data_IF_137485667775
#
_entry.id   IF_137485667775
#
_cell.length_a   1.000
_cell.length_b   1.000
_cell.length_c   1.000
_cell.angle_alpha   90.00
_cell.angle_beta   90.00
_cell.angle_gamma   90.00
#
_symmetry.space_group_name_H-M   'P 1'
#
loop_
_entity.id
_entity.type
_entity.pdbx_description
1 polymer ?
#
# COMPACT_ATOMS: atom_id res chain seq x y z
N UNK A 1 20.21 0.66 12.52
CA UNK A 1 19.32 -0.09 12.92
C UNK A 1 17.91 0.39 13.64
N UNK A 2 16.87 0.38 13.84
CA UNK A 2 15.44 0.92 13.67
C UNK A 2 15.11 0.53 15.53
N UNK A 3 16.04 0.76 16.46
CA UNK A 3 15.74 0.55 18.16
C UNK A 3 14.76 0.36 18.22
N UNK A 4 13.69 1.57 18.23
CA UNK A 4 12.76 1.58 18.68
C UNK A 4 11.39 0.46 18.14
N UNK A 5 11.86 0.70 16.92
CA UNK A 5 10.61 -0.16 15.96
C UNK A 5 10.89 -1.54 16.30
N UNK A 6 11.96 -2.42 16.42
CA UNK A 6 12.43 -3.55 16.89
C UNK A 6 12.00 -3.52 18.12
N UNK A 7 12.10 -2.49 19.21
CA UNK A 7 11.29 -2.86 20.89
C UNK A 7 9.67 -2.81 20.32
N UNK A 8 9.18 -2.07 19.39
CA UNK A 8 7.80 -2.63 19.58
C UNK A 8 7.01 -3.96 18.81
N UNK A 9 8.49 -4.15 17.79
CA UNK A 9 8.16 -5.68 17.59
C UNK A 9 8.16 -6.65 18.53
N UNK A 10 9.43 -6.33 19.37
CA UNK A 10 9.40 -7.46 20.40
C UNK A 10 8.32 -7.34 21.67
N UNK A 11 7.41 -6.58 21.50
CA UNK A 11 6.62 -5.86 22.51
C UNK A 11 5.02 -6.47 21.91
N UNK A 12 4.96 -6.67 20.27
CA UNK A 12 3.88 -6.84 19.69
C UNK A 12 3.98 -8.39 19.57
N UNK A 13 5.20 -9.13 19.49
CA UNK A 13 5.98 -10.91 20.11
C UNK A 13 5.20 -11.39 21.19
N UNK A 14 5.39 -10.55 22.32
CA UNK A 14 4.99 -11.11 23.89
C UNK A 14 3.20 -10.93 23.55
N UNK A 15 2.77 -10.18 23.46
CA UNK A 15 1.27 -10.09 23.48
C UNK A 15 0.45 -11.36 22.88
N UNK A 16 1.05 -11.81 21.90
CA UNK A 16 0.77 -12.70 20.62
C UNK A 16 1.30 -14.29 21.44
N UNK A 17 2.07 -13.95 22.13
CA UNK A 17 2.95 -15.45 23.18
C UNK A 17 4.04 -16.29 21.81
N UNK A 18 4.67 -15.54 20.85
CA UNK A 18 5.35 -15.65 19.98
C UNK A 18 6.99 -15.39 20.72
N UNK A 19 7.48 -16.51 21.26
CA UNK A 19 8.93 -16.11 21.42
C UNK A 19 10.00 -16.03 20.62
N UNK A 20 9.42 -16.02 19.30
CA UNK A 20 11.37 -16.05 18.30
C UNK A 20 10.13 -15.80 16.71
N UNK A 21 10.77 -14.83 16.50
CA UNK A 21 10.28 -13.60 15.11
C UNK A 21 11.42 -14.40 13.80
N UNK A 22 10.97 -14.68 12.70
CA UNK A 22 12.12 -14.63 11.76
C UNK A 22 11.33 -13.85 10.27
N UNK A 23 11.81 -13.05 10.20
CA UNK A 23 11.35 -11.64 9.57
C UNK A 23 12.21 -12.08 8.03
N UNK A 24 12.03 -12.32 6.90
CA UNK A 24 12.46 -12.48 5.81
C UNK A 24 11.70 -11.45 4.22
N UNK A 25 11.02 -10.92 4.77
CA UNK A 25 10.50 -9.55 3.68
C UNK A 25 11.34 -8.68 3.99
N UNK A 26 12.32 -8.15 2.16
CA UNK A 26 13.03 -7.42 2.12
C UNK A 26 12.37 -6.14 3.20
N UNK A 27 11.40 -5.63 2.75
CA UNK A 27 10.64 -3.92 3.21
C UNK A 27 10.47 -4.62 4.61
N UNK A 28 10.07 -5.05 5.09
CA UNK A 28 10.13 -5.49 6.87
C UNK A 28 11.52 -5.42 7.42
N UNK A 29 12.07 -6.04 6.29
CA UNK A 29 13.55 -5.84 7.27
C UNK A 29 14.34 -4.57 6.67
N UNK A 30 14.25 -3.88 5.77
CA UNK A 30 14.84 -2.40 5.71
C UNK A 30 13.94 -1.47 6.59
N UNK A 31 12.62 -1.72 6.87
CA UNK A 31 12.02 -1.18 8.11
C UNK A 31 12.47 -1.43 9.30
N UNK A 32 13.24 -2.01 9.36
CA UNK A 32 13.33 -2.43 11.22
C UNK A 32 15.28 -2.03 11.08
N UNK A 33 15.82 -1.68 9.97
CA UNK A 33 17.23 -1.98 10.07
C UNK A 33 17.84 -1.03 8.84
N UNK A 34 17.11 -0.42 8.15
CA UNK A 34 17.40 0.60 7.15
C UNK A 34 18.16 -0.01 5.79
N UNK A 35 18.58 -0.93 6.71
CA UNK A 35 19.60 -2.30 4.78
C UNK A 35 18.29 -2.48 3.85
N UNK A 36 18.36 -1.90 2.78
CA UNK A 36 17.55 -2.40 1.74
C UNK A 36 18.63 -3.40 1.23
N UNK A 37 18.17 -4.32 0.53
CA UNK A 37 18.60 -5.67 0.19
C UNK A 37 17.68 -6.54 -0.66
N UNK A 38 18.03 -7.01 -2.38
CA UNK A 38 17.01 -7.85 -2.95
C UNK A 38 18.20 -8.91 -2.95
N UNK A 39 17.78 -10.24 -2.48
CA UNK A 39 18.77 -11.23 -2.20
C UNK A 39 18.68 -12.11 -3.58
N UNK A 40 17.58 -12.22 -4.42
CA UNK A 40 17.74 -13.27 -5.17
C UNK A 40 16.93 -14.51 -4.73
N UNK A 41 17.12 -15.54 -4.97
CA UNK A 41 16.25 -16.64 -4.85
C UNK A 41 17.27 -16.71 -3.58
N UNK A 42 18.54 -16.02 -2.61
CA UNK A 42 19.02 -16.45 -1.52
C UNK A 42 18.31 -16.45 0.02
N UNK A 43 18.27 -17.06 1.05
CA UNK A 43 17.91 -17.02 2.02
C UNK A 43 18.40 -15.40 2.59
N UNK A 44 17.59 -14.75 2.55
CA UNK A 44 17.91 -13.18 3.29
C UNK A 44 16.94 -13.38 4.79
N UNK A 45 17.09 -12.93 5.49
CA UNK A 45 16.26 -12.93 6.83
C UNK A 45 17.17 -12.36 8.28
N UNK A 46 16.02 -11.33 8.76
CA UNK A 46 15.90 -11.07 10.91
C UNK A 46 15.54 -11.96 11.45
N UNK A 47 16.46 -12.45 12.56
CA UNK A 47 15.80 -12.92 13.38
C UNK A 47 15.80 -12.18 14.80
N UNK A 48 14.76 -12.31 15.23
CA UNK A 48 14.28 -11.36 16.89
C UNK A 48 14.23 -12.43 17.91
N UNK A 49 14.58 -12.58 18.78
CA UNK A 49 13.86 -13.47 20.23
C UNK A 49 13.37 -12.36 21.23
N UNK A 50 12.53 -12.66 21.94
CA UNK A 50 11.86 -12.08 23.41
C UNK A 50 13.33 -11.82 24.37
N UNK A 51 14.40 -12.67 24.41
CA UNK A 51 15.22 -12.53 25.38
C UNK A 51 16.45 -10.70 24.69
N UNK A 52 15.78 -10.38 23.91
CA UNK A 52 17.19 -9.50 23.19
C UNK A 52 18.27 -9.91 22.32
N UNK A 53 17.95 -11.58 21.84
CA UNK A 53 18.20 -11.64 20.42
C UNK A 53 18.64 -11.70 19.53
N UNK A 54 19.22 -10.80 18.48
CA UNK A 54 18.97 -10.31 16.94
C UNK A 54 19.87 -10.37 16.01
N UNK A 55 19.60 -11.45 14.82
CA UNK A 55 20.45 -11.77 13.79
C UNK A 55 20.14 -11.99 12.08
N UNK A 56 20.90 -10.96 11.89
CA UNK A 56 20.65 -10.84 9.95
C UNK A 56 21.36 -12.27 9.40
N UNK A 57 20.33 -12.80 8.76
CA UNK A 57 21.11 -13.88 8.26
C UNK A 57 21.16 -13.32 6.60
N UNK A 58 22.25 -13.49 6.10
CA UNK A 58 22.78 -12.93 4.91
C UNK A 58 23.94 -13.77 3.90
N UNK A 59 23.81 -14.08 2.74
CA UNK A 59 24.59 -14.73 2.02
C UNK A 59 26.00 -13.86 1.67
N UNK A 60 27.27 -14.46 1.94
CA UNK A 60 28.32 -13.69 1.87
C UNK A 60 28.45 -13.07 0.61
N UNK A 61 27.86 -13.02 -0.32
CA UNK A 61 28.09 -12.00 -1.65
C UNK A 61 27.21 -10.50 -1.69
N UNK A 62 26.65 -10.60 -0.38
CA UNK A 62 26.11 -9.29 -0.18
C UNK A 62 26.94 -8.73 1.33
N UNK A 63 27.82 -8.40 1.20
CA UNK A 63 28.53 -8.20 2.58
C UNK A 63 28.02 -6.76 3.22
N UNK A 64 27.92 -6.85 4.53
CA UNK A 64 27.40 -6.05 5.40
C UNK A 64 28.74 -5.23 6.43
N UNK A 65 29.12 -3.98 5.86
CA UNK A 65 30.11 -3.23 6.30
C UNK A 65 30.37 -2.18 7.70
N UNK A 66 28.87 -2.28 7.85
CA UNK A 66 28.33 -1.25 8.95
C UNK A 66 27.80 -2.13 10.04
N UNK A 67 28.04 -1.43 11.26
CA UNK A 67 27.79 -1.98 12.60
C UNK A 67 26.44 -1.94 12.98
N UNK A 68 25.30 -2.64 12.35
CA UNK A 68 24.02 -3.09 12.49
C UNK A 68 23.57 -3.18 14.27
N UNK A 69 24.53 -3.02 14.99
CA UNK A 69 24.32 -3.29 16.48
C UNK A 69 23.29 -4.97 16.92
N UNK A 70 23.77 -5.51 15.58
CA UNK A 70 23.10 -7.56 15.81
C UNK A 70 24.26 -8.38 15.33
N UNK A 71 23.81 -9.61 15.91
CA UNK A 71 25.26 -10.81 15.04
C UNK A 71 24.97 -10.52 13.93
N UNK A 72 25.51 -10.93 12.69
CA UNK A 72 25.56 -11.11 11.29
C UNK A 72 25.54 -12.69 11.13
N UNK A 73 24.93 -13.58 10.73
CA UNK A 73 25.36 -15.17 10.21
C UNK A 73 25.36 -15.03 9.09
N UNK A 74 26.48 -14.85 8.31
CA UNK A 74 27.07 -14.95 7.12
C UNK A 74 26.98 -15.83 6.63
N UNK A 75 26.91 -16.92 5.02
CA UNK A 75 26.82 -17.99 4.69
C UNK A 75 27.28 -17.99 3.15
N UNK A 76 27.24 -19.29 2.54
CA UNK A 76 27.83 -19.28 1.12
C UNK A 76 27.43 -20.06 0.51
N UNK A 77 27.13 -20.26 -1.14
CA UNK A 77 26.28 -20.42 -1.81
C UNK A 77 26.54 -22.33 -1.70
N UNK A 78 27.32 -22.82 -0.63
CA UNK A 78 27.61 -24.23 -0.56
C UNK A 78 26.60 -24.73 0.62
N UNK A 79 26.65 -24.09 1.77
CA UNK A 79 26.52 -23.68 3.06
C UNK A 79 24.79 -24.48 3.36
N UNK A 80 24.70 -24.79 3.80
CA UNK A 80 23.35 -24.88 4.43
C UNK A 80 23.07 -24.47 4.89
N UNK A 81 22.16 -22.94 4.36
CA UNK A 81 21.76 -21.66 5.44
C UNK A 81 20.51 -22.48 6.39
N UNK A 82 19.83 -22.52 5.84
CA UNK A 82 18.86 -23.29 7.19
C UNK A 82 19.44 -24.36 8.05
N UNK A 83 20.38 -25.16 8.10
CA UNK A 83 21.16 -25.46 8.90
C UNK A 83 21.91 -24.62 9.96
N UNK A 84 22.50 -23.85 9.52
CA UNK A 84 23.07 -22.71 10.03
C UNK A 84 22.05 -22.33 10.97
N UNK A 85 21.28 -21.77 10.70
CA UNK A 85 19.69 -20.98 10.76
C UNK A 85 18.93 -21.83 12.27
N UNK A 86 18.71 -22.83 11.96
CA UNK A 86 18.24 -24.06 13.15
C UNK A 86 19.43 -24.06 14.47
N UNK A 87 20.61 -23.82 14.07
CA UNK A 87 21.59 -24.08 15.63
C UNK A 87 20.92 -22.30 16.50
N UNK A 88 20.77 -21.77 15.83
CA UNK A 88 20.28 -20.38 16.60
C UNK A 88 18.99 -20.46 17.13
N UNK A 89 18.53 -21.08 16.70
CA UNK A 89 16.73 -20.90 17.11
C UNK A 89 16.55 -21.49 18.71
N UNK A 90 15.69 -20.73 19.13
CA UNK A 90 16.17 -21.41 20.88
C UNK A 90 14.74 -22.49 20.80
N UNK A 91 14.07 -22.86 21.85
CA UNK A 91 13.22 -23.94 22.26
C UNK A 91 11.43 -22.83 22.13
N UNK A 92 10.88 -23.56 21.63
CA UNK A 92 9.78 -22.48 21.61
C UNK A 92 9.06 -22.38 20.46
N UNK A 93 8.27 -21.82 20.07
CA UNK A 93 7.32 -20.55 18.93
C UNK A 93 7.95 -19.46 18.08
N UNK A 94 8.01 -20.17 17.23
CA UNK A 94 9.21 -19.15 16.29
C UNK A 94 7.92 -18.59 15.16
N UNK A 95 7.73 -17.35 14.89
CA UNK A 95 7.02 -16.53 14.25
C UNK A 95 7.59 -16.87 12.95
N UNK A 96 7.06 -16.97 11.61
CA UNK A 96 7.49 -16.54 10.42
C UNK A 96 6.60 -16.08 9.23
N UNK A 97 7.37 -15.05 8.76
CA UNK A 97 6.46 -14.36 7.79
C UNK A 97 6.04 -14.80 6.75
N UNK A 98 4.79 -14.06 6.15
CA UNK A 98 4.22 -14.46 4.83
C UNK A 98 5.12 -14.15 3.41
N UNK A 99 6.17 -13.69 3.19
CA UNK A 99 7.16 -14.08 2.39
C UNK A 99 8.29 -15.11 2.37
N UNK A 100 8.43 -15.63 3.26
CA UNK A 100 9.62 -16.93 3.38
C UNK A 100 9.35 -18.04 2.10
N UNK A 101 10.07 -17.70 1.45
CA UNK A 101 10.00 -18.91 0.51
C UNK A 101 9.63 -20.33 0.95
N UNK A 102 8.37 -21.17 0.69
CA UNK A 102 8.33 -22.15 0.93
C UNK A 102 9.79 -23.58 1.17
N UNK A 103 10.15 -23.60 0.29
CA UNK A 103 11.38 -24.53 0.33
C UNK A 103 12.29 -23.97 1.53
N UNK A 104 12.47 -22.94 1.97
CA UNK A 104 13.51 -22.71 3.23
C UNK A 104 12.59 -23.03 4.30
N UNK A 105 11.35 -22.47 4.36
CA UNK A 105 10.30 -23.06 5.44
C UNK A 105 10.80 -24.67 5.47
N UNK A 106 10.58 -25.37 4.97
CA UNK A 106 10.16 -27.03 4.81
C UNK A 106 11.75 -27.74 5.13
N UNK A 107 12.58 -26.88 4.81
CA UNK A 107 14.35 -27.38 5.16
C UNK A 107 14.14 -26.74 6.83
N UNK A 108 13.67 -25.88 7.03
CA UNK A 108 14.02 -25.07 8.78
C UNK A 108 13.45 -26.34 9.60
N UNK A 109 12.03 -26.83 9.22
CA UNK A 109 11.05 -27.64 9.92
C UNK A 109 11.45 -28.74 9.80
N UNK A 110 12.44 -29.53 8.67
CA UNK A 110 13.41 -30.60 9.06
C UNK A 110 14.30 -30.65 10.16
N UNK A 111 14.91 -29.58 10.20
CA UNK A 111 16.24 -29.42 11.25
C UNK A 111 15.49 -28.51 12.08
N UNK A 112 15.17 -28.14 12.51
CA UNK A 112 14.01 -27.63 13.83
C UNK A 112 12.97 -28.04 13.79
N UNK A 113 12.78 -28.71 15.64
CA UNK A 113 11.78 -29.23 16.26
C UNK A 113 10.51 -28.37 17.03
N UNK A 114 10.68 -27.29 16.77
CA UNK A 114 10.12 -26.44 17.21
C UNK A 114 8.48 -26.31 16.67
N UNK A 115 7.75 -25.22 17.51
CA UNK A 115 6.31 -24.91 16.64
C UNK A 115 6.68 -23.96 15.70
N UNK A 116 6.32 -23.91 14.76
CA UNK A 116 6.16 -22.92 13.60
C UNK A 116 4.56 -22.25 13.52
N UNK A 117 4.91 -20.60 13.65
CA UNK A 117 3.18 -20.48 13.48
C UNK A 117 3.25 -18.93 12.25
N UNK A 118 2.38 -18.11 11.80
CA UNK A 118 2.37 -17.27 11.26
C UNK A 118 2.61 -15.82 11.81
N UNK A 119 3.85 -15.47 11.30
CA UNK A 119 3.85 -13.67 12.66
C UNK A 119 4.06 -12.61 11.48
N UNK A 120 3.37 -12.85 10.41
CA UNK A 120 3.73 -11.92 9.75
C UNK A 120 2.73 -10.45 10.42
N UNK A 121 1.56 -10.03 10.96
CA UNK A 121 0.90 -9.50 11.45
C UNK A 121 1.91 -8.68 12.58
N UNK A 122 2.89 -9.34 13.00
CA UNK A 122 3.63 -9.05 14.37
C UNK A 122 4.42 -7.69 13.68
N UNK A 123 5.34 -7.87 12.72
CA UNK A 123 5.75 -6.58 11.79
C UNK A 123 4.59 -5.67 11.19
N UNK A 124 3.61 -5.90 10.59
CA UNK A 124 2.23 -5.65 9.92
C UNK A 124 2.18 -4.63 11.43
N UNK A 125 1.54 -5.00 12.50
CA UNK A 125 1.08 -4.44 13.10
C UNK A 125 1.64 -3.03 13.66
N UNK A 126 3.14 -3.04 13.58
CA UNK A 126 4.52 -1.68 13.74
C UNK A 126 3.80 -0.92 12.51
N UNK A 127 4.12 -1.37 11.45
CA UNK A 127 4.46 -0.56 10.35
C UNK A 127 3.00 0.32 9.86
N UNK A 128 1.72 -0.54 10.44
CA UNK A 128 0.39 0.18 10.04
C UNK A 128 0.66 1.27 10.81
N UNK A 129 1.00 1.82 11.97
CA UNK A 129 1.05 3.29 13.17
C UNK A 129 2.48 3.80 12.93
N UNK A 130 2.23 4.54 11.54
CA UNK A 130 3.62 5.68 11.26
C UNK A 130 3.96 6.40 12.69
N UNK A 131 5.71 6.38 12.53
CA UNK A 131 6.27 7.21 13.40
C UNK A 131 6.05 8.84 12.51
N UNK A 132 7.03 9.61 13.06
CA UNK A 132 6.77 11.10 13.14
C UNK A 132 7.61 11.33 11.63
N UNK A 133 8.59 10.61 11.60
CA UNK A 133 9.73 10.87 10.18
C UNK A 133 9.00 9.99 9.23
N UNK A 134 8.07 8.93 9.32
CA UNK A 134 7.38 8.12 8.38
C UNK A 134 6.26 9.27 8.12
N UNK A 135 5.51 9.73 8.78
CA UNK A 135 4.30 10.71 8.70
C UNK A 135 4.92 12.04 7.36
N UNK A 136 6.20 12.77 7.73
CA UNK A 136 6.36 13.64 7.41
C UNK A 136 6.59 13.37 5.56
N UNK A 137 7.19 11.90 5.40
CA UNK A 137 7.59 11.08 4.19
C UNK A 137 6.28 11.04 3.59
N UNK A 138 5.48 10.88 4.04
CA UNK A 138 4.26 10.17 3.19
C UNK A 138 3.46 11.31 2.93
N UNK A 139 3.69 12.94 3.90
CA UNK A 139 2.68 13.77 3.23
C UNK A 139 3.11 14.50 1.98
N UNK A 140 4.45 14.69 2.25
CA UNK A 140 5.50 14.98 1.19
C UNK A 140 5.12 14.32 -0.19
N UNK A 141 5.58 12.80 -0.50
CA UNK A 141 5.18 12.23 -1.23
C UNK A 141 3.87 12.52 -2.04
N UNK A 142 2.76 12.56 -0.94
CA UNK A 142 1.54 12.58 -1.59
C UNK A 142 1.29 14.46 -2.10
N UNK A 143 1.92 15.38 -1.65
CA UNK A 143 1.72 16.89 -2.27
C UNK A 143 2.80 16.56 -3.86
N UNK A 144 3.36 16.18 -3.82
CA UNK A 144 4.17 15.28 -5.30
C UNK A 144 3.20 14.69 -6.14
N UNK A 145 2.54 13.64 -5.66
CA UNK A 145 1.75 13.23 -6.33
C UNK A 145 0.49 14.27 -6.84
N UNK A 146 -0.39 15.28 -5.98
CA UNK A 146 -1.33 15.44 -6.39
C UNK A 146 -1.03 16.74 -7.20
N UNK A 147 0.58 17.61 -7.43
CA UNK A 147 0.92 18.16 -8.81
C UNK A 147 1.30 17.33 -9.77
N UNK A 148 1.65 16.17 -9.80
CA UNK A 148 2.02 15.04 -10.71
C UNK A 148 0.37 14.71 -11.73
N UNK A 149 -0.46 14.85 -10.40
CA UNK A 149 -1.89 14.69 -11.12
C UNK A 149 -2.62 15.31 -11.76
N UNK A 150 -2.53 17.66 -11.37
CA UNK A 150 -2.57 18.37 -11.50
C UNK A 150 -1.86 18.08 -13.43
N UNK A 151 -0.35 18.30 -13.53
CA UNK A 151 -0.01 18.18 -15.00
C UNK A 151 -0.19 16.96 -15.56
N UNK A 152 -0.77 15.90 -15.31
CA UNK A 152 -1.36 14.69 -15.71
C UNK A 152 -2.41 15.15 -16.81
N UNK A 153 -3.75 16.19 -16.24
CA UNK A 153 -5.03 16.06 -16.71
C UNK A 153 -4.50 17.18 -18.28
N UNK A 154 -3.14 17.71 -18.31
CA UNK A 154 -2.78 18.11 -18.92
C UNK A 154 -2.42 17.35 -20.69
N UNK A 155 -2.34 16.41 -20.65
CA UNK A 155 -2.19 15.49 -21.35
C UNK A 155 -3.27 14.29 -21.69
N UNK A 156 -4.35 14.65 -21.20
CA UNK A 156 -5.67 13.40 -21.47
C UNK A 156 -6.03 14.36 -22.58
N UNK A 157 -6.24 13.24 -23.89
CA UNK A 157 -7.15 13.92 -24.97
C UNK A 157 -7.16 12.47 -25.45
N UNK A 158 -7.80 13.05 -26.79
CA UNK A 158 -8.36 11.84 -27.97
C UNK A 158 -7.60 11.50 -28.64
N UNK A 159 -6.09 11.74 -28.30
CA UNK A 159 -5.05 11.56 -29.34
C UNK A 159 -4.08 10.55 -28.32
N UNK A 160 -3.75 10.59 -27.24
CA UNK A 160 -3.04 10.13 -26.32
C UNK A 160 -3.89 8.23 -25.81
N UNK A 161 -3.65 7.56 -26.23
CA UNK A 161 -4.17 6.27 -25.75
C UNK A 161 -3.59 6.29 -24.22
N UNK A 162 -4.24 5.36 -23.49
CA UNK A 162 -4.24 4.87 -22.22
C UNK A 162 -2.77 4.23 -21.53
N UNK A 163 -1.76 3.70 -22.80
CA UNK A 163 -1.09 3.31 -22.48
C UNK A 163 0.08 4.18 -22.44
N UNK A 164 0.30 5.16 -23.30
CA UNK A 164 0.83 6.55 -23.59
C UNK A 164 0.54 7.26 -22.19
N UNK A 165 -0.81 7.28 -21.80
CA UNK A 165 -0.93 8.37 -20.46
C UNK A 165 -0.39 7.66 -19.13
N UNK A 166 -0.26 6.35 -19.82
CA UNK A 166 0.90 5.59 -17.96
C UNK A 166 2.20 5.68 -18.06
N UNK A 167 2.48 6.04 -19.21
CA UNK A 167 4.14 6.40 -19.62
C UNK A 167 4.54 7.52 -19.05
N UNK A 168 3.66 8.59 -19.81
CA UNK A 168 3.60 10.09 -19.34
C UNK A 168 3.50 9.68 -17.87
N UNK A 169 2.80 9.70 -17.26
CA UNK A 169 2.60 9.55 -15.42
C UNK A 169 3.82 9.01 -15.13
N UNK A 170 4.42 8.10 -15.08
CA UNK A 170 5.67 7.43 -14.75
C UNK A 170 6.62 8.80 -15.14
N UNK A 171 7.04 9.12 -16.22
CA UNK A 171 7.76 10.44 -16.74
C UNK A 171 7.45 11.70 -15.73
N UNK A 172 6.22 12.05 -15.91
CA UNK A 172 5.93 13.17 -14.07
C UNK A 172 6.44 12.41 -13.02
N UNK A 173 6.12 11.53 -12.54
CA UNK A 173 6.61 11.23 -11.11
C UNK A 173 8.10 11.59 -11.02
N UNK A 174 8.85 10.83 -12.02
CA UNK A 174 10.51 11.07 -11.90
C UNK A 174 10.70 12.50 -11.74
N UNK A 175 10.15 13.81 -12.30
CA UNK A 175 10.25 14.62 -13.10
C UNK A 175 9.87 15.57 -11.81
N UNK A 176 9.00 15.10 -11.11
CA UNK A 176 8.51 16.10 -9.65
C UNK A 176 9.52 15.49 -8.46
N UNK A 177 10.74 14.65 -8.43
CA UNK A 177 11.34 13.81 -7.81
C UNK A 177 10.83 12.83 -6.56
N UNK A 178 9.72 12.07 -7.59
CA UNK A 178 9.69 10.37 -7.35
C UNK A 178 11.65 9.87 -7.46
N UNK A 179 11.38 8.91 -7.48
CA UNK A 179 12.59 7.65 -7.15
C UNK A 179 12.15 6.61 -8.37
N UNK A 180 10.35 6.25 -8.11
CA UNK A 180 9.98 5.65 -9.23
C UNK A 180 8.66 5.86 -8.96
N UNK A 181 7.67 5.19 -9.40
CA UNK A 181 6.32 4.73 -8.78
C UNK A 181 5.96 3.89 -8.06
N UNK A 182 4.86 4.36 -7.80
CA UNK A 182 4.29 2.82 -6.42
C UNK A 182 3.74 1.69 -6.69
N UNK A 183 3.03 2.13 -8.01
CA UNK A 183 2.32 0.82 -8.72
C UNK A 183 2.68 1.82 -10.32
N UNK A 184 2.40 0.57 -11.30
CA UNK A 184 1.85 0.58 -12.47
C UNK A 184 0.56 1.69 -12.71
N UNK A 185 0.69 2.65 -13.22
CA UNK A 185 -1.04 3.92 -13.41
C UNK A 185 -2.00 3.09 -13.98
N UNK A 186 -2.95 3.37 -13.36
CA UNK A 186 -4.26 3.04 -14.37
C UNK A 186 -4.85 4.26 -15.09
N UNK A 187 -4.62 3.92 -16.33
CA UNK A 187 -5.08 5.58 -16.99
C UNK A 187 -6.51 4.29 -17.62
N UNK A 188 -7.70 4.70 -17.33
CA UNK A 188 -8.82 4.20 -17.94
C UNK A 188 -9.54 4.97 -18.77
N UNK A 189 -10.00 5.15 -19.77
CA UNK A 189 -11.42 5.56 -20.96
C UNK A 189 -12.76 4.72 -21.29
N UNK A 190 -13.45 5.74 -20.76
CA UNK A 190 -15.17 5.30 -21.09
C UNK A 190 -15.35 3.46 -20.17
N UNK A 191 -15.67 3.17 -21.11
CA UNK A 191 -16.21 1.59 -20.87
C UNK A 191 -14.84 1.02 -19.96
N UNK A 192 -13.90 0.69 -20.41
CA UNK A 192 -12.65 0.51 -19.63
C UNK A 192 -12.17 0.92 -18.05
N UNK A 193 -13.31 1.83 -17.84
CA UNK A 193 -13.15 2.51 -16.89
C UNK A 193 -14.03 1.79 -16.00
N UNK A 194 -15.40 0.92 -15.80
CA UNK A 194 -15.79 0.15 -15.24
C UNK A 194 -14.79 -1.37 -14.57
N UNK A 195 -13.99 -1.60 -15.06
CA UNK A 195 -13.02 -2.19 -14.31
C UNK A 195 -11.61 -1.95 -13.30
N UNK A 196 -11.93 -2.11 -12.11
CA UNK A 196 -11.25 -1.18 -11.44
C UNK A 196 -9.61 -1.64 -11.52
N UNK A 197 -9.15 -2.61 -12.28
CA UNK A 197 -7.98 -3.25 -12.47
C UNK A 197 -7.39 -3.19 -13.72
N UNK A 198 -8.27 -2.20 -14.60
CA UNK A 198 -7.60 -2.48 -16.11
C UNK A 198 -6.30 -2.26 -16.68
N UNK A 199 -6.02 -3.30 -17.33
CA UNK A 199 -4.95 -3.21 -17.69
C UNK A 199 -4.69 -1.94 -18.76
N UNK A 200 -4.02 -1.00 -18.97
CA UNK A 200 -3.53 0.05 -19.81
C UNK A 200 -2.99 -0.76 -21.45
N UNK A 201 -4.14 -0.03 -22.53
CA UNK A 201 -4.24 -0.75 -23.49
C UNK A 201 -3.95 0.25 -24.78
N UNK A 202 -4.28 0.47 -26.20
CA UNK A 202 -4.02 1.46 -26.88
C UNK A 202 -5.66 2.21 -27.51
N UNK A 203 -6.44 1.90 -26.06
CA UNK A 203 -8.05 2.72 -26.46
C UNK A 203 -7.78 4.04 -26.14
N UNK A 204 -8.02 4.58 -27.32
CA UNK A 204 -8.29 5.92 -27.23
C UNK A 204 -9.73 7.12 -26.38
N UNK A 205 -9.25 8.06 -26.12
CA UNK A 205 -10.22 8.65 -25.39
C UNK A 205 -11.16 9.34 -26.65
N UNK A 206 -12.90 9.28 -25.89
CA UNK A 206 -13.94 9.81 -27.32
C UNK A 206 -14.65 10.99 -26.12
N UNK A 207 -15.19 11.90 -26.93
CA UNK A 207 -16.14 12.90 -26.30
C UNK A 207 -17.43 12.34 -25.21
N UNK A 208 -16.98 12.60 -24.14
CA UNK A 208 -18.24 12.06 -23.07
C UNK A 208 -17.28 10.86 -22.36
N UNK A 209 -16.16 10.51 -22.61
CA UNK A 209 -15.57 9.32 -21.51
C UNK A 209 -15.48 9.66 -20.35
N UNK A 210 -15.44 9.09 -19.23
CA UNK A 210 -15.00 9.25 -18.11
C UNK A 210 -13.60 8.61 -18.15
N UNK A 211 -12.63 9.66 -17.96
CA UNK A 211 -11.28 8.89 -17.25
C UNK A 211 -10.93 8.88 -16.09
N UNK A 212 -10.64 7.38 -15.59
CA UNK A 212 -10.26 7.18 -14.02
C UNK A 212 -8.21 6.79 -14.17
N UNK A 213 -8.14 8.03 -13.70
CA UNK A 213 -6.46 8.11 -13.44
C UNK A 213 -6.25 7.80 -12.11
N UNK A 214 -5.62 6.66 -11.67
CA UNK A 214 -5.10 5.99 -10.55
C UNK A 214 -3.45 6.05 -10.73
N UNK A 215 -3.38 7.13 -9.64
CA UNK A 215 -1.16 7.19 -9.51
C UNK A 215 -1.03 7.47 -8.56
N UNK A 216 0.73 6.67 -8.43
CA UNK A 216 0.83 6.86 -7.63
C UNK A 216 2.52 7.01 -7.49
N UNK A 217 3.47 7.50 -6.51
CA UNK A 217 4.78 7.61 -6.54
C UNK A 217 5.97 7.06 -4.95
N UNK A 218 6.82 6.70 -5.95
CA UNK A 218 7.72 6.14 -4.39
C UNK A 218 8.38 7.51 -4.30
N UNK A 219 8.60 8.19 -2.84
CA UNK A 219 9.65 9.19 -2.48
C UNK A 219 10.48 8.73 -1.31
N UNK A 220 11.53 8.84 -0.77
CA UNK A 220 12.28 8.18 0.51
C UNK A 220 11.88 7.09 0.94
N UNK A 221 11.88 6.04 0.35
CA UNK A 221 10.86 4.74 0.40
C UNK A 221 10.02 4.41 0.19
N UNK A 222 8.74 5.64 0.71
CA UNK A 222 7.55 5.87 0.92
C UNK A 222 6.62 6.11 -0.02
N UNK A 223 5.65 5.17 -0.65
CA UNK A 223 4.02 5.50 -1.33
C UNK A 223 3.81 6.34 -0.79
N UNK A 224 2.76 6.85 -2.31
CA UNK A 224 1.67 7.79 -1.98
C UNK A 224 0.95 7.17 -3.44
N UNK A 225 -0.63 7.25 -3.20
CA UNK A 225 -1.81 6.47 -4.46
C UNK A 225 -2.81 7.76 -3.83
N UNK A 226 -3.59 7.94 -4.98
CA UNK A 226 -4.76 8.90 -5.27
C UNK A 226 -5.47 8.35 -6.68
N UNK A 227 -6.61 8.58 -6.51
CA UNK A 227 -7.43 8.41 -7.69
C UNK A 227 -8.27 9.49 -8.29
N UNK A 228 -7.82 9.83 -9.45
CA UNK A 228 -9.28 11.17 -10.08
C UNK A 228 -10.10 10.91 -11.25
N UNK A 229 -11.37 10.77 -11.29
CA UNK A 229 -12.17 11.05 -12.13
C UNK A 229 -12.13 12.09 -12.58
N UNK A 230 -11.96 12.21 -14.32
CA UNK A 230 -12.45 13.43 -15.20
C UNK A 230 -13.19 13.19 -16.05
N UNK A 231 -13.60 14.04 -17.24
CA UNK A 231 -14.61 13.91 -18.64
C UNK A 231 -14.16 14.18 -19.46
N UNK A 232 -13.93 13.69 -20.64
CA UNK A 232 -13.30 14.46 -22.07
C UNK A 232 -14.76 14.80 -22.62
N UNK A 233 -14.17 16.20 -23.09
CA UNK A 233 -15.36 17.11 -23.76
C UNK A 233 -16.64 17.87 -22.59
N UNK A 234 -17.34 16.55 -22.51
CA UNK A 234 -18.59 16.77 -21.03
C UNK A 234 -18.92 15.47 -20.95
N UNK A 235 -19.70 15.91 -19.23
CA UNK A 235 -19.72 14.44 -18.83
C UNK A 235 -21.60 14.32 -18.75
N UNK A 236 -22.00 13.16 -19.02
CA UNK A 236 -23.74 13.11 -19.17
C UNK A 236 -24.45 13.48 -17.94
N UNK A 237 -25.91 13.45 -17.91
CA UNK A 237 -26.53 13.56 -16.74
C UNK A 237 -25.96 12.58 -15.73
N UNK A 238 -26.41 11.32 -16.09
CA UNK A 238 -25.81 10.25 -15.47
C UNK A 238 -24.19 9.93 -15.04
N UNK A 239 -23.61 10.42 -15.68
CA UNK A 239 -22.00 10.18 -15.18
C UNK A 239 -21.63 11.80 -14.39
N UNK A 240 -22.71 12.66 -14.45
CA UNK A 240 -22.30 13.69 -13.35
C UNK A 240 -22.91 13.30 -12.04
N UNK A 241 -24.16 12.49 -11.85
CA UNK A 241 -24.99 12.16 -10.92
C UNK A 241 -24.02 10.30 -10.34
N UNK A 242 -23.39 9.97 -11.04
CA UNK A 242 -22.50 8.83 -10.52
C UNK A 242 -20.94 9.25 -9.79
N UNK A 243 -20.94 10.55 -10.34
CA UNK A 243 -19.74 11.35 -9.77
C UNK A 243 -19.76 11.80 -8.64
N UNK A 244 -20.86 12.43 -8.03
CA UNK A 244 -21.21 12.86 -7.00
C UNK A 244 -21.71 12.19 -6.11
N UNK A 245 -22.63 11.03 -6.34
CA UNK A 245 -21.97 9.79 -5.30
C UNK A 245 -21.22 9.44 -5.00
N UNK A 246 -19.87 9.07 -5.81
CA UNK A 246 -18.31 8.04 -5.96
C UNK A 246 -18.46 9.70 -4.52
N UNK A 247 -18.18 10.64 -5.01
CA UNK A 247 -17.73 12.12 -4.21
C UNK A 247 -18.44 11.88 -2.74
N UNK A 248 -19.30 12.24 -2.46
CA UNK A 248 -20.06 12.15 -1.28
C UNK A 248 -19.87 11.08 -0.96
N UNK A 249 -19.57 9.46 -1.09
CA UNK A 249 -19.24 8.51 -0.52
C UNK A 249 -18.03 8.62 -0.09
N UNK A 250 -17.07 9.31 -0.50
CA UNK A 250 -15.53 9.13 -0.26
C UNK A 250 -15.41 10.80 0.77
N UNK A 251 -16.30 11.06 1.06
CA UNK A 251 -16.31 12.52 1.99
C UNK A 251 -16.66 11.72 3.03
N UNK A 252 -18.20 11.00 3.04
CA UNK A 252 -18.43 10.00 4.28
C UNK A 252 -17.52 9.48 4.59
N UNK A 253 -16.79 8.31 4.38
CA UNK A 253 -15.66 7.51 4.41
C UNK A 253 -14.76 8.06 5.00
N UNK A 254 -13.80 9.36 4.96
CA UNK A 254 -13.10 10.21 5.66
C UNK A 254 -13.78 10.75 6.62
N UNK A 255 -15.01 11.31 6.38
CA UNK A 255 -15.72 11.94 8.03
C UNK A 255 -15.56 10.69 9.13
N UNK A 256 -15.81 9.24 8.76
CA UNK A 256 -16.28 8.03 10.01
C UNK A 256 -14.85 7.87 10.09
N UNK A 257 -13.74 8.27 9.35
CA UNK A 257 -12.23 8.04 9.60
C UNK A 257 -11.43 8.34 11.01
N UNK A 258 -11.85 8.09 12.00
CA UNK A 258 -11.05 8.84 13.23
C UNK A 258 -10.86 8.21 14.21
N UNK A 259 -10.18 8.32 15.69
CA UNK A 259 -9.32 7.54 16.36
C UNK A 259 -10.69 6.56 17.32
N UNK A 260 -10.75 5.53 17.32
CA UNK A 260 -11.63 4.25 18.19
C UNK A 260 -12.65 3.92 17.23
N UNK A 261 -13.12 4.61 16.21
CA UNK A 261 -13.65 4.20 15.09
C UNK A 261 -12.46 2.70 14.53
N UNK A 262 -13.79 1.69 13.84
CA UNK A 262 -13.31 0.96 12.86
C UNK A 262 -13.15 0.96 11.45
N UNK A 263 -12.17 -0.19 11.15
CA UNK A 263 -11.86 0.28 9.50
C UNK A 263 -13.41 -0.58 8.81
N UNK A 264 -14.45 -1.49 9.51
CA UNK A 264 -15.79 -1.66 8.92
C UNK A 264 -16.53 -0.45 9.23
N UNK A 265 -16.16 1.22 9.74
CA UNK A 265 -17.30 1.51 10.19
C UNK A 265 -16.53 2.52 9.13
N UNK A 266 -15.86 2.98 8.28
CA UNK A 266 -15.23 3.40 7.49
C UNK A 266 -15.92 3.10 5.87
N UNK A 267 -15.66 1.31 5.58
CA UNK A 267 -16.35 1.10 4.90
C UNK A 267 -17.80 1.38 4.36
N UNK A 268 -18.57 1.02 5.82
CA UNK A 268 -19.82 1.19 6.12
C UNK A 268 -20.34 2.37 5.57
N UNK A 269 -19.63 3.58 6.12
CA UNK A 269 -20.09 5.27 5.72
C UNK A 269 -20.48 4.90 3.94
N UNK A 270 -19.08 4.76 3.61
CA UNK A 270 -19.08 5.07 2.23
C UNK A 270 -20.25 4.08 1.43
N UNK A 271 -19.75 2.72 1.80
CA UNK A 271 -20.54 1.65 0.84
C UNK A 271 -22.08 1.78 1.04
N UNK A 272 -22.82 1.77 2.07
CA UNK A 272 -24.05 1.99 2.84
C UNK A 272 -24.80 3.21 1.54
N UNK A 273 -24.06 4.73 1.33
CA UNK A 273 -24.10 5.70 1.29
C UNK A 273 -24.35 5.06 -0.29
N UNK A 274 -23.24 4.21 -0.88
CA UNK A 274 -23.60 3.93 -2.51
C UNK A 274 -25.31 3.14 -2.49
N UNK A 275 -25.02 2.35 -2.27
CA UNK A 275 -26.03 1.45 -1.93
C UNK A 275 -27.31 1.83 -2.05
N UNK A 276 -27.70 2.90 -0.72
CA UNK A 276 -28.84 3.76 -1.07
C UNK A 276 -29.02 4.44 -1.93
N UNK A 277 -28.01 4.45 -3.13
CA UNK A 277 -28.45 5.78 -4.39
C UNK A 277 -29.00 4.26 -5.13
N UNK A 278 -29.15 3.40 -4.88
CA UNK A 278 -29.00 2.33 -5.76
C UNK A 278 -27.95 1.42 -6.38
N UNK A 279 -26.86 1.97 -6.29
CA UNK A 279 -25.47 1.18 -7.07
C UNK A 279 -24.72 0.74 -6.33
N UNK A 280 -25.07 -0.09 -4.74
CA UNK A 280 -24.30 -0.90 -3.80
C UNK A 280 -23.67 -2.54 -4.51
N UNK A 281 -24.34 -2.87 -6.08
CA UNK A 281 -24.00 -4.08 -6.53
C UNK A 281 -22.51 -3.41 -7.78
N UNK A 282 -22.64 -2.33 -8.21
CA UNK A 282 -21.82 -1.79 -8.38
C UNK A 282 -20.33 -1.06 -8.16
N UNK A 283 -20.33 -1.48 -6.55
CA UNK A 283 -19.01 -1.35 -5.57
C UNK A 283 -18.77 -2.14 -5.47
N UNK A 284 -17.60 -3.11 -5.88
CA UNK A 284 -17.26 -4.38 -5.91
C UNK A 284 -16.03 -4.50 -5.36
N UNK A 285 -15.03 -3.28 -4.64
CA UNK A 285 -13.72 -4.11 -3.95
C UNK A 285 -13.77 -3.57 -2.89
N UNK A 286 -13.30 -2.98 -1.64
CA UNK A 286 -12.98 -3.02 -0.13
C UNK A 286 -12.53 -1.28 -0.15
N UNK A 287 -13.28 -0.70 0.30
CA UNK A 287 -12.85 0.69 0.46
C UNK A 287 -11.56 1.93 0.45
N UNK A 288 -10.51 -0.02 1.11
CA UNK A 288 -9.53 0.95 0.80
C UNK A 288 -8.04 0.04 1.37
N UNK A 289 -7.07 0.09 1.52
CA UNK A 289 -6.00 -0.26 2.50
C UNK A 289 -5.32 0.17 2.83
N UNK A 290 -4.30 -0.28 3.84
CA UNK A 290 -3.29 0.55 4.51
C UNK A 290 -2.05 0.64 3.31
N UNK A 291 -1.29 1.57 3.48
CA UNK A 291 -0.17 2.03 2.83
C UNK A 291 0.81 2.58 3.64
N UNK A 292 1.92 2.55 3.01
CA UNK A 292 3.43 3.45 3.82
C UNK A 292 4.44 2.88 2.62
N UNK A 293 5.51 1.90 3.30
CA UNK A 293 6.58 1.89 2.23
C UNK A 293 6.04 0.79 1.41
N UNK A 294 5.37 -0.03 1.14
CA UNK A 294 4.62 -0.80 0.55
C UNK A 294 3.30 -0.13 0.10
N UNK A 295 2.73 0.06 -1.02
CA UNK A 295 1.69 0.31 -1.91
C UNK A 295 0.27 -0.06 -0.58
N UNK A 296 0.15 -1.73 -1.08
CA UNK A 296 -0.42 -2.32 -0.25
C UNK A 296 -0.04 -3.19 1.27
N UNK A 297 0.07 -2.20 2.96
CA UNK A 297 -0.02 -2.88 3.67
C UNK A 297 -1.02 -3.57 4.22
N UNK A 298 -0.73 -4.30 4.93
CA UNK A 298 -1.80 -5.41 6.06
C UNK A 298 -2.77 -4.21 6.63
N UNK A 299 -4.11 -4.56 6.18
CA UNK A 299 -5.37 -3.62 7.14
C UNK A 299 -5.84 -3.39 5.56
N UNK A 300 -7.60 -3.71 5.76
CA UNK A 300 -8.34 -3.46 4.77
C UNK A 300 -9.39 -2.60 5.37
N UNK A 301 -9.65 -1.56 4.62
CA UNK A 301 -10.75 -1.04 4.83
C UNK A 301 -11.88 -1.14 4.12
N UNK A 302 -12.77 -2.64 4.76
CA UNK A 302 -13.90 -3.49 4.83
C UNK A 302 -14.71 -3.92 5.78
N UNK A 303 -15.66 -4.45 5.53
CA UNK A 303 -16.80 -4.86 6.20
C UNK A 303 -16.53 -5.47 7.01
N UNK A 304 -15.20 -6.32 6.69
CA UNK A 304 -15.03 -7.39 7.30
C UNK A 304 -14.04 -7.30 8.77
N UNK A 305 -13.31 -5.98 8.56
CA UNK A 305 -12.35 -5.55 9.34
C UNK A 305 -12.63 -4.78 10.74
N UNK A 306 -12.68 -5.49 12.09
CA UNK A 306 -13.38 -4.67 13.11
C UNK A 306 -11.96 -4.17 14.22
N UNK A 307 -10.76 -3.87 13.39
CA UNK A 307 -9.72 -3.51 13.96
C UNK A 307 -9.67 -2.05 14.55
N UNK A 308 -9.52 -1.70 15.36
CA UNK A 308 -9.83 -0.27 15.37
C UNK A 308 -9.04 0.50 15.32
N UNK A 309 -9.06 2.14 14.65
CA UNK A 309 -8.65 2.64 14.36
C UNK A 309 -7.94 3.52 15.40
N UNK A 310 -6.68 4.20 15.15
CA UNK A 310 -5.12 4.52 15.68
C UNK A 310 -4.26 5.64 15.52
N UNK A 311 -3.86 6.63 16.13
CA UNK A 311 -3.04 7.23 14.97
C UNK A 311 -2.42 6.98 15.10
N UNK A 312 -1.71 7.57 13.51
CA UNK A 312 -0.43 7.19 13.51
C UNK A 312 -0.97 5.90 11.93
N UNK A 313 -1.88 5.63 11.93
CA UNK A 313 -2.46 4.89 11.19
C UNK A 313 -2.84 5.36 9.60
N UNK A 314 -2.08 5.15 8.45
CA UNK A 314 -2.54 5.62 7.14
C UNK A 314 -2.75 4.80 6.60
N UNK A 315 -4.40 5.06 5.31
CA UNK A 315 -4.94 4.06 4.30
C UNK A 315 -5.66 5.02 3.50
N UNK A 316 -5.90 4.43 2.20
CA UNK A 316 -6.73 5.08 0.86
C UNK A 316 -8.23 4.66 1.61
N UNK A 317 -9.07 5.73 1.17
CA UNK A 317 -10.37 5.86 0.94
C UNK A 317 -10.82 6.54 -0.66
N UNK A 318 -11.40 5.14 -1.02
CA UNK A 318 -11.47 5.51 -2.67
C UNK A 318 -12.55 4.36 -3.07
N UNK A 319 -13.76 4.75 -2.97
CA UNK A 319 -14.96 4.59 -2.89
C UNK A 319 -15.46 4.06 -4.72
N UNK A 320 -16.09 3.45 -5.51
CA UNK A 320 -16.33 3.74 -7.06
C UNK A 320 -17.20 2.75 -7.20
N UNK A 321 -17.73 3.38 -8.22
CA UNK A 321 -19.06 2.83 -8.96
C UNK A 321 -19.01 2.30 -9.88
N UNK A 322 -19.17 0.95 -11.06
CA UNK A 322 -18.21 0.59 -12.21
C UNK A 322 -19.39 -0.10 -12.93
N UNK A 323 -19.74 0.68 -14.12
CA UNK A 323 -20.96 0.39 -15.04
C UNK A 323 -20.66 -0.45 -15.53
N UNK A 324 -20.59 -1.64 -16.11
CA UNK A 324 -20.18 -2.99 -16.82
C UNK A 324 -20.53 -2.33 -18.55
N UNK A 325 -19.75 -2.30 -19.18
CA UNK A 325 -19.79 -1.78 -20.73
C UNK A 325 -20.36 0.14 -20.69
N UNK A 326 -20.54 0.49 -20.09
CA UNK A 326 -20.57 1.90 -19.59
C UNK A 326 -19.46 3.28 -19.40
N UNK A 327 -19.14 3.43 -17.87
CA UNK A 327 -17.92 3.72 -18.07
C UNK A 327 -17.96 3.16 -15.96
N UNK A 328 -16.95 4.00 -15.89
CA UNK A 328 -16.97 3.72 -14.63
C UNK A 328 -16.61 5.52 -13.44
N UNK A 329 -16.46 5.60 -12.17
CA UNK A 329 -16.06 6.57 -11.26
C UNK A 329 -15.14 6.33 -10.23
N UNK A 330 -13.78 6.33 -9.95
CA UNK A 330 -13.31 6.48 -8.74
C UNK A 330 -12.57 7.75 -7.96
N UNK A 331 -12.72 8.10 -7.19
CA UNK A 331 -12.34 9.00 -6.19
C UNK A 331 -11.09 8.82 -4.92
N UNK A 332 -10.21 8.57 -4.92
CA UNK A 332 -9.62 8.30 -3.68
C UNK A 332 -8.77 9.37 -2.92
N UNK A 333 -8.78 9.43 -1.38
CA UNK A 333 -7.63 10.25 -0.39
C UNK A 333 -7.30 9.02 0.28
N UNK A 334 -5.41 9.36 0.06
CA UNK A 334 -4.81 8.53 2.01
C UNK A 334 -5.45 9.79 3.05
N UNK A 335 -5.67 9.15 4.17
CA UNK A 335 -6.31 9.65 5.57
C UNK A 335 -4.74 9.37 6.75
N UNK A 336 -4.60 9.91 7.00
CA UNK A 336 -3.91 9.53 8.21
C UNK A 336 -4.72 9.97 9.58
N UNK A 337 -4.45 9.18 10.26
CA UNK A 337 -5.14 9.10 12.10
C UNK A 337 -4.43 9.87 12.45
N UNK A 338 -5.30 11.10 13.44
CA UNK A 338 -4.31 11.68 14.23
C UNK A 338 -4.91 11.55 15.59
N UNK A 339 -5.06 12.62 16.29
CA UNK A 339 -5.09 12.05 18.08
C UNK A 339 -6.62 12.61 18.26
N UNK A 340 -7.14 13.33 17.22
CA UNK A 340 -8.66 13.90 17.49
C UNK A 340 -9.50 14.02 15.99
N UNK A 341 -9.19 12.90 15.03
CA UNK A 341 -9.32 12.96 14.14
C UNK A 341 -8.66 12.32 12.72
N UNK A 342 -9.01 12.85 11.38
CA UNK A 342 -7.95 12.68 10.33
C UNK A 342 -7.63 13.50 9.36
N UNK A 343 -6.34 13.54 9.31
CA UNK A 343 -5.54 14.56 8.22
C UNK A 343 -5.83 13.91 6.90
N UNK A 344 -6.33 14.42 5.61
CA UNK A 344 -6.42 14.27 4.72
C UNK A 344 -4.55 14.74 3.65
N UNK A 345 -4.43 13.83 3.25
CA UNK A 345 -2.73 14.03 2.65
C UNK A 345 -2.79 14.24 0.99
N UNK A 346 -4.01 13.80 0.25
CA UNK A 346 -4.18 14.36 -0.92
C UNK A 346 -5.14 15.98 -1.09
N UNK A 347 -4.93 16.66 -1.42
CA UNK A 347 -4.84 18.43 -1.39
C UNK A 347 -5.88 18.53 -2.30
N UNK A 348 -5.65 18.07 -3.94
CA UNK A 348 -6.15 18.14 -5.08
C UNK A 348 -7.58 17.91 -4.57
N UNK A 349 -8.46 18.63 -5.45
CA UNK A 349 -9.62 19.43 -5.47
C UNK A 349 -10.48 17.99 -6.21
N UNK A 350 -11.64 17.50 -5.33
CA UNK A 350 -12.57 16.36 -5.88
C UNK A 350 -13.87 16.92 -6.75
N UNK A 351 -13.97 18.11 -7.06
CA UNK A 351 -15.18 18.72 -7.74
C UNK A 351 -14.97 18.04 -9.39
N UNK A 352 -15.88 17.85 -10.05
CA UNK A 352 -16.05 17.47 -11.40
C UNK A 352 -15.16 18.24 -12.27
N UNK A 353 -14.30 17.63 -13.40
CA UNK A 353 -13.57 18.21 -14.09
C UNK A 353 -13.69 18.05 -15.38
N UNK A 354 -13.51 18.61 -16.42
CA UNK A 354 -14.55 18.36 -17.69
C UNK A 354 -12.78 18.87 -18.31
N UNK A 355 -12.12 18.06 -18.93
CA UNK A 355 -10.84 17.97 -19.82
C UNK A 355 -11.60 18.70 -21.38
N UNK A 356 -11.13 19.61 -21.88
CA UNK A 356 -11.37 20.18 -22.68
C UNK A 356 -10.68 19.55 -24.18
N UNK A 357 -11.75 18.88 -25.16
CA UNK A 357 -10.67 18.02 -26.72
C UNK A 357 -10.02 19.23 -27.36
N UNK A 358 -8.98 18.26 -27.13
CA UNK A 358 -8.17 18.95 -28.06
C UNK A 358 -8.35 19.77 -29.82
N UNK A 359 -8.54 20.78 -30.08
CA UNK A 359 -8.94 21.29 -31.83
C UNK A 359 -8.08 20.87 -32.63
#
# INVERSE_FOLDING_TARGET
MQQERINRVCEEMKKDGISQLLVTDPMAIFYLTDKWLVPGERMYGLYLNVEGGRCLIINELFPVHEDLGMDILCYNDTDDSMALLAKRLLPGTLGVDKNMAAHFLLELMAQWKGQVVNGSLIVDRVRRCKDAEEIRRMRQVSLINDAVMEDLWGHVDEHTSEAELAKICEQLQIAHGCETVSFEAITAFGANCADPHHANDGTLGKPGDSVVLDIGGRKDSYCSDMTRTVFLGEASPKAREVYEIVKEANLRGIQAAKPGARFCDVDAAARDYITSRGYGPYFTHRTGHCIGLDCHEAGDVSGANEEVLKPGMCFSVEPGIYLPGEFGVRIEDLVLITEDGCEVLNHLSKDLKIIPLKR
#
